data_IF_953540225472
#
_entry.id   IF_953540225472
#
_cell.length_a   1.000
_cell.length_b   1.000
_cell.length_c   1.000
_cell.angle_alpha   90.00
_cell.angle_beta   90.00
_cell.angle_gamma   90.00
#
_symmetry.space_group_name_H-M   'P 1'
#
loop_
_entity.id
_entity.type
_entity.pdbx_description
1 polymer ?
#
# COMPACT_ATOMS: atom_id res chain seq x y z
N UNK A 1 11.34 -21.93 -16.07
CA UNK A 1 11.83 -23.34 -16.28
C UNK A 1 10.37 -24.19 -15.39
N UNK A 2 9.82 -24.97 -15.85
CA UNK A 2 8.31 -25.60 -15.23
C UNK A 2 8.93 -26.91 -14.10
N UNK A 3 8.38 -26.56 -12.69
CA UNK A 3 8.77 -27.50 -11.65
C UNK A 3 7.17 -28.51 -11.61
N UNK A 4 7.18 -29.88 -12.04
CA UNK A 4 6.18 -30.13 -11.33
C UNK A 4 5.84 -30.79 -9.77
N UNK A 5 4.42 -30.88 -9.85
CA UNK A 5 3.71 -30.04 -7.76
C UNK A 5 4.26 -31.32 -7.26
N UNK A 6 4.56 -32.58 -7.23
CA UNK A 6 5.18 -33.06 -6.71
C UNK A 6 6.37 -32.94 -5.70
N UNK A 7 7.27 -32.52 -6.98
CA UNK A 7 8.78 -32.16 -6.81
C UNK A 7 8.92 -30.59 -5.96
N UNK A 8 7.64 -29.72 -6.07
CA UNK A 8 6.90 -28.61 -5.56
C UNK A 8 7.18 -29.43 -3.56
N UNK A 9 6.29 -30.13 -3.96
CA UNK A 9 6.22 -30.77 -2.59
C UNK A 9 7.10 -31.54 -2.13
N UNK A 10 8.28 -32.34 -2.66
CA UNK A 10 9.28 -32.83 -1.95
C UNK A 10 10.95 -32.19 -1.53
N UNK A 11 10.68 -30.95 -2.38
CA UNK A 11 11.52 -29.94 -1.48
C UNK A 11 11.12 -29.04 -1.36
N UNK A 12 9.80 -29.24 -0.45
CA UNK A 12 9.60 -28.22 0.36
C UNK A 12 9.86 -26.93 0.17
N UNK A 13 9.18 -26.78 -1.12
CA UNK A 13 9.41 -24.99 -1.55
C UNK A 13 8.53 -24.34 -1.24
N UNK A 14 7.29 -24.83 -1.17
CA UNK A 14 6.39 -23.68 -0.68
C UNK A 14 5.52 -24.03 0.60
N UNK A 15 5.73 -24.93 1.33
CA UNK A 15 4.83 -25.57 2.39
C UNK A 15 5.34 -24.53 3.59
N UNK A 16 4.00 -24.64 4.45
CA UNK A 16 3.96 -24.14 5.83
C UNK A 16 4.60 -24.37 6.59
N UNK A 17 5.29 -25.11 6.78
CA UNK A 17 6.44 -26.15 7.38
C UNK A 17 7.46 -25.00 8.06
N UNK A 18 8.18 -25.06 9.25
CA UNK A 18 9.04 -23.93 9.54
C UNK A 18 9.93 -23.78 8.81
N UNK A 19 10.48 -24.87 7.62
CA UNK A 19 11.94 -24.88 6.82
C UNK A 19 11.76 -24.90 5.57
N UNK A 20 10.08 -24.74 4.75
CA UNK A 20 10.29 -24.52 3.81
C UNK A 20 10.89 -23.18 3.30
N UNK A 21 11.41 -23.69 1.68
CA UNK A 21 11.95 -22.82 1.17
C UNK A 21 11.86 -21.29 1.41
N UNK A 22 10.47 -20.81 0.82
CA UNK A 22 9.30 -19.88 0.89
C UNK A 22 9.64 -19.05 2.11
N UNK A 23 9.77 -20.04 3.22
CA UNK A 23 9.88 -19.29 4.96
C UNK A 23 11.34 -19.01 5.03
N UNK A 24 12.36 -19.44 4.54
CA UNK A 24 13.65 -18.92 4.92
C UNK A 24 13.69 -17.78 4.25
N UNK A 25 13.61 -17.84 2.92
CA UNK A 25 13.45 -16.49 2.26
C UNK A 25 12.89 -15.56 1.78
N UNK A 26 11.46 -15.54 2.43
CA UNK A 26 10.70 -14.44 2.60
C UNK A 26 10.63 -13.37 3.68
N UNK A 27 11.76 -12.50 3.19
CA UNK A 27 11.42 -11.11 4.16
C UNK A 27 10.96 -10.06 3.15
N UNK A 28 9.73 -10.36 2.17
CA UNK A 28 9.39 -9.28 1.64
C UNK A 28 8.17 -8.41 2.91
N UNK A 29 8.04 -7.27 2.25
CA UNK A 29 7.20 -6.47 3.47
C UNK A 29 5.82 -6.15 2.50
N UNK A 30 5.50 -6.54 1.44
CA UNK A 30 4.20 -6.64 0.83
C UNK A 30 3.53 -7.32 0.23
N UNK A 31 2.39 -7.66 0.24
CA UNK A 31 1.36 -8.86 -0.63
C UNK A 31 1.99 -9.07 -1.57
N UNK A 32 2.60 -8.27 -2.56
CA UNK A 32 2.45 -8.16 -4.15
C UNK A 32 4.01 -8.96 -3.91
N UNK A 33 4.87 -8.52 -3.32
CA UNK A 33 6.04 -9.11 -2.49
C UNK A 33 6.46 -10.68 -2.92
N UNK A 34 5.50 -11.13 -2.03
CA UNK A 34 5.23 -12.51 -1.42
C UNK A 34 5.12 -13.33 -2.60
N UNK A 35 4.02 -12.42 -3.25
CA UNK A 35 2.87 -13.22 -4.14
C UNK A 35 4.09 -13.46 -5.63
N UNK A 36 5.10 -12.45 -5.96
CA UNK A 36 5.87 -12.61 -6.61
C UNK A 36 6.97 -13.25 -5.95
N UNK A 37 7.05 -13.34 -5.06
CA UNK A 37 8.37 -14.49 -4.35
C UNK A 37 7.75 -15.56 -4.45
N UNK A 38 6.53 -16.29 -4.33
CA UNK A 38 6.01 -17.41 -4.73
C UNK A 38 6.60 -18.01 -6.16
N UNK A 39 5.52 -17.35 -6.47
CA UNK A 39 5.72 -17.58 -8.35
C UNK A 39 6.81 -17.54 -9.06
N UNK A 40 8.07 -16.76 -8.43
CA UNK A 40 9.94 -16.98 -8.80
C UNK A 40 10.19 -17.95 -8.10
N UNK A 41 9.58 -18.49 -7.09
CA UNK A 41 10.46 -19.78 -6.56
C UNK A 41 9.99 -21.42 -7.11
N UNK A 42 8.80 -21.30 -7.45
CA UNK A 42 7.82 -22.31 -8.53
C UNK A 42 8.37 -22.71 -9.73
N UNK A 43 8.38 -20.99 -10.25
CA UNK A 43 8.75 -21.02 -11.95
C UNK A 43 10.09 -20.35 -11.80
N UNK A 44 11.63 -21.05 -11.65
CA UNK A 44 12.58 -20.57 -11.80
C UNK A 44 13.09 -19.72 -13.45
N UNK A 45 13.93 -18.58 -13.22
CA UNK A 45 14.32 -18.19 -14.94
C UNK A 45 15.17 -19.37 -15.61
N UNK A 46 14.96 -19.39 -16.53
CA UNK A 46 15.97 -20.47 -17.38
C UNK A 46 17.10 -19.33 -18.15
N UNK A 47 16.32 -17.92 -18.77
CA UNK A 47 17.27 -17.42 -19.15
C UNK A 47 18.53 -16.80 -18.43
N UNK A 48 19.39 -17.07 -19.26
CA UNK A 48 20.71 -16.33 -18.18
C UNK A 48 20.41 -15.00 -17.74
N UNK A 49 20.55 -14.37 -19.28
CA UNK A 49 20.44 -12.77 -18.96
C UNK A 49 19.66 -12.13 -17.80
N UNK A 50 18.00 -12.89 -17.61
CA UNK A 50 17.53 -12.60 -16.55
C UNK A 50 18.17 -13.01 -15.26
N UNK A 51 18.69 -14.22 -15.39
CA UNK A 51 19.36 -14.43 -13.90
C UNK A 51 20.32 -13.46 -13.39
N UNK A 52 21.62 -13.25 -14.11
CA UNK A 52 22.69 -12.15 -14.23
C UNK A 52 22.13 -10.70 -13.37
N UNK A 53 21.18 -10.28 -14.61
CA UNK A 53 20.19 -9.22 -13.94
C UNK A 53 19.47 -8.82 -12.56
N UNK A 54 18.98 -10.09 -12.25
CA UNK A 54 18.61 -10.49 -10.69
C UNK A 54 19.74 -10.44 -9.45
N UNK A 55 20.88 -11.35 -10.16
CA UNK A 55 22.22 -11.07 -9.52
C UNK A 55 22.41 -9.52 -9.14
N UNK A 56 22.84 -9.20 -10.04
CA UNK A 56 22.96 -7.81 -9.80
C UNK A 56 22.49 -6.93 -8.86
N UNK A 57 21.09 -7.22 -9.27
CA UNK A 57 20.25 -6.03 -8.54
C UNK A 57 20.65 -6.77 -7.23
N UNK A 58 20.36 -8.10 -6.75
CA UNK A 58 20.34 -8.02 -5.25
C UNK A 58 22.14 -7.14 -4.77
N UNK A 59 23.09 -7.78 -5.63
CA UNK A 59 24.11 -7.19 -5.11
C UNK A 59 24.89 -5.72 -4.79
N UNK A 60 23.40 -4.92 -5.65
CA UNK A 60 23.29 -3.64 -5.37
C UNK A 60 23.06 -3.21 -4.75
N UNK A 61 21.98 -3.52 -3.77
CA UNK A 61 21.01 -3.56 -2.91
C UNK A 61 21.48 -3.79 -1.46
N UNK A 62 22.69 -4.82 -1.78
CA UNK A 62 23.30 -5.33 -0.56
C UNK A 62 24.77 -4.41 -0.16
N UNK A 63 25.41 -3.83 -1.41
CA UNK A 63 26.40 -2.69 -1.61
C UNK A 63 25.81 -1.55 -0.92
N UNK A 64 24.40 -1.39 -0.82
CA UNK A 64 24.16 0.13 -0.87
C UNK A 64 22.33 0.09 0.39
N UNK A 65 23.49 -0.38 1.60
CA UNK A 65 21.91 -0.76 2.38
C UNK A 65 21.35 0.22 2.96
N UNK A 66 21.63 1.82 3.26
CA UNK A 66 21.08 2.39 3.72
C UNK A 66 20.03 2.70 2.47
N UNK A 67 20.20 2.72 1.39
CA UNK A 67 18.79 2.71 0.55
C UNK A 67 17.92 1.56 0.51
N UNK A 68 18.85 0.70 1.02
CA UNK A 68 17.71 -0.72 0.76
C UNK A 68 16.76 -0.68 2.24
N UNK A 69 17.10 -0.14 2.99
CA UNK A 69 16.20 0.58 4.21
C UNK A 69 15.27 1.17 4.19
N UNK A 70 15.64 2.41 3.48
CA UNK A 70 14.75 3.45 2.96
C UNK A 70 13.94 3.07 2.48
N UNK A 71 13.89 2.33 1.24
CA UNK A 71 12.62 1.74 0.83
C UNK A 71 12.17 0.43 1.27
N UNK A 72 13.19 -0.33 2.24
CA UNK A 72 12.00 -1.34 3.26
C UNK A 72 10.89 -0.72 3.84
N UNK A 73 11.52 0.38 4.54
CA UNK A 73 10.43 1.55 5.47
C UNK A 73 9.18 1.99 4.27
N UNK A 74 9.15 2.30 3.17
CA UNK A 74 8.08 2.85 2.48
C UNK A 74 7.19 1.65 1.99
N UNK A 75 8.06 0.00 1.85
CA UNK A 75 7.45 -0.73 1.30
C UNK A 75 6.63 -1.56 2.39
N UNK A 76 6.70 -1.17 3.68
CA UNK A 76 6.32 -1.55 4.99
C UNK A 76 4.72 -1.32 4.87
N UNK A 77 4.61 0.01 4.13
CA UNK A 77 3.07 0.87 4.55
C UNK A 77 2.39 0.97 3.01
N UNK A 78 2.64 -0.07 1.77
CA UNK A 78 1.98 0.11 0.94
C UNK A 78 1.33 -1.35 0.97
N UNK A 79 -0.37 -0.88 0.91
CA UNK A 79 -1.71 -1.42 1.13
C UNK A 79 -1.46 -2.55 0.18
N UNK A 80 -1.99 -3.56 -0.16
CA UNK A 80 -2.45 -4.46 -0.91
C UNK A 80 -3.86 -4.10 -1.14
N UNK A 81 -3.89 -3.59 -2.83
CA UNK A 81 -5.20 -2.82 -3.58
C UNK A 81 -5.54 -3.72 -4.63
N UNK A 82 -4.79 -5.09 -5.45
CA UNK A 82 -5.95 -5.69 -6.17
C UNK A 82 -7.07 -5.88 -5.90
N UNK A 83 -7.26 -6.44 -4.39
CA UNK A 83 -8.89 -6.63 -4.30
C UNK A 83 -9.97 -5.36 -4.72
N UNK A 84 -9.29 -4.22 -4.36
CA UNK A 84 -10.07 -3.03 -4.83
C UNK A 84 -10.28 -3.48 -6.24
N UNK A 85 -9.18 -3.50 -6.82
CA UNK A 85 -9.30 -2.97 -8.57
C UNK A 85 -10.15 -4.16 -9.36
N UNK A 86 -10.24 -4.74 -8.25
CA UNK A 86 -11.18 -6.55 -8.94
C UNK A 86 -12.86 -6.16 -8.83
N UNK A 87 -12.68 -5.52 -7.92
CA UNK A 87 -14.49 -5.31 -7.34
C UNK A 87 -15.09 -4.12 -8.76
N UNK A 88 -15.94 -4.80 -9.09
CA UNK A 88 -17.08 -3.58 -9.98
C UNK A 88 -17.51 -3.01 -9.73
N UNK A 89 -17.29 -1.65 -10.07
CA UNK A 89 -17.47 -0.07 -9.86
C UNK A 89 -18.52 0.29 -10.21
N UNK A 90 -19.69 -0.63 -10.71
CA UNK A 90 -20.56 -0.51 -11.09
C UNK A 90 -21.88 -1.15 -10.81
N UNK A 91 -21.56 -1.75 -9.34
CA UNK A 91 -22.68 -1.95 -8.23
C UNK A 91 -23.54 -0.90 -8.01
N UNK A 92 -25.11 -0.64 -7.45
CA UNK A 92 -25.30 0.07 -6.89
C UNK A 92 -25.36 0.27 -5.73
N UNK A 93 -24.57 1.34 -5.04
CA UNK A 93 -23.70 1.17 -3.72
C UNK A 93 -25.01 2.18 -3.34
N UNK A 94 -26.09 1.27 -2.28
CA UNK A 94 -27.30 1.86 -1.97
C UNK A 94 -27.03 2.02 -0.28
N UNK A 95 -26.52 1.15 0.47
CA UNK A 95 -26.12 0.96 1.79
C UNK A 95 -24.65 1.55 2.08
N UNK A 96 -25.47 2.07 3.27
CA UNK A 96 -24.02 3.12 4.13
C UNK A 96 -22.79 2.41 4.47
N UNK A 97 -23.20 0.55 4.99
CA UNK A 97 -22.27 0.22 5.06
C UNK A 97 -20.99 0.13 3.14
N UNK A 98 -22.17 -0.22 2.79
CA UNK A 98 -21.44 -0.13 0.92
C UNK A 98 -20.13 1.12 0.80
N UNK A 99 -21.17 2.37 1.28
CA UNK A 99 -20.56 3.58 1.21
C UNK A 99 -19.19 3.99 1.94
N UNK A 100 -19.13 3.17 3.19
CA UNK A 100 -18.26 3.58 3.71
C UNK A 100 -16.92 2.80 3.49
N UNK A 101 -17.21 1.28 3.05
CA UNK A 101 -16.20 0.37 2.13
C UNK A 101 -15.29 1.27 1.21
N UNK A 102 -15.92 1.78 0.34
CA UNK A 102 -15.71 2.59 -0.88
C UNK A 102 -14.77 3.65 -0.20
N UNK A 103 -15.13 4.22 0.70
CA UNK A 103 -14.29 5.36 1.30
C UNK A 103 -13.15 4.75 2.21
N UNK A 104 -12.91 3.62 2.54
CA UNK A 104 -12.08 3.22 3.02
C UNK A 104 -10.92 2.32 1.77
N UNK A 105 -11.89 1.83 0.79
CA UNK A 105 -10.88 1.46 -0.17
C UNK A 105 -10.57 2.64 -0.90
N UNK A 106 -10.75 3.99 -1.37
CA UNK A 106 -10.30 5.56 -1.98
C UNK A 106 -8.85 5.55 -1.01
N UNK A 107 -9.10 5.28 0.51
CA UNK A 107 -7.89 5.67 1.49
C UNK A 107 -6.72 5.04 0.96
N UNK A 108 -7.16 3.65 1.17
CA UNK A 108 -6.11 2.52 0.73
C UNK A 108 -5.70 2.89 -0.55
N UNK A 109 -6.05 3.39 -1.25
CA UNK A 109 -6.06 3.44 -2.74
C UNK A 109 -4.53 5.01 -3.21
N UNK A 110 -4.81 5.93 -1.73
CA UNK A 110 -4.85 6.82 -2.24
C UNK A 110 -3.13 6.34 -1.20
N UNK A 111 -3.16 6.15 -0.03
CA UNK A 111 -2.02 5.65 0.48
C UNK A 111 -0.76 4.99 -0.54
N UNK A 112 -1.78 3.80 -1.32
CA UNK A 112 -0.65 3.10 -2.35
C UNK A 112 -0.17 4.22 -3.39
N UNK A 113 -1.11 4.65 -3.59
CA UNK A 113 0.00 6.14 -5.11
C UNK A 113 0.69 6.80 -4.17
N UNK A 114 0.89 7.36 -3.02
CA UNK A 114 1.55 7.93 -2.14
C UNK A 114 2.85 7.39 -2.30
N UNK A 115 2.43 6.36 -1.72
CA UNK A 115 3.89 5.14 -1.60
C UNK A 115 5.26 5.17 -2.36
N UNK A 116 3.91 4.65 -4.37
CA UNK A 116 4.63 4.70 -5.07
C UNK A 116 5.12 6.16 -5.53
N UNK A 117 5.16 6.97 -5.40
CA UNK A 117 5.49 7.98 -5.62
C UNK A 117 6.95 8.85 -5.02
N UNK A 118 6.53 8.44 -3.33
CA UNK A 118 7.60 7.75 -2.52
C UNK A 118 9.18 7.02 -2.93
N UNK A 119 8.66 5.96 -3.24
CA UNK A 119 9.53 4.91 -4.00
C UNK A 119 10.06 5.44 -5.52
N UNK A 120 9.52 6.24 -6.04
CA UNK A 120 10.22 7.17 -7.22
C UNK A 120 11.20 8.04 -7.08
N UNK A 121 10.59 8.24 -6.15
CA UNK A 121 11.63 9.87 -5.26
C UNK A 121 12.95 9.19 -5.55
N UNK A 122 12.84 7.91 -4.04
CA UNK A 122 13.95 7.72 -3.55
C UNK A 122 14.99 7.22 -4.58
N UNK A 123 13.89 6.25 -5.31
CA UNK A 123 14.70 5.56 -6.78
C UNK A 123 14.86 6.16 -7.83
N UNK A 124 15.88 6.93 -7.65
CA UNK A 124 16.02 8.26 -8.69
C UNK A 124 17.16 7.56 -10.09
N UNK A 125 16.01 8.02 -11.10
CA UNK A 125 16.53 7.72 -12.27
C UNK A 125 17.86 7.58 -13.07
N UNK A 126 18.79 7.84 -12.26
CA UNK A 126 20.28 7.59 -13.27
C UNK A 126 20.42 6.44 -13.22
N UNK A 127 20.11 5.36 -12.20
CA UNK A 127 20.46 4.28 -12.08
C UNK A 127 19.45 3.61 -13.43
N UNK A 128 20.13 2.92 -14.26
CA UNK A 128 19.57 1.64 -15.63
C UNK A 128 19.19 1.16 -14.52
N UNK A 129 18.98 0.51 -13.61
CA UNK A 129 18.13 -0.87 -12.52
C UNK A 129 16.60 -0.07 -12.64
N UNK A 130 16.58 1.47 -12.28
CA UNK A 130 15.62 1.73 -11.80
C UNK A 130 14.69 2.53 -13.15
N UNK A 131 14.87 2.44 -14.13
CA UNK A 131 14.15 3.42 -15.40
C UNK A 131 13.06 2.51 -15.73
N UNK A 132 12.79 1.48 -15.60
CA UNK A 132 11.48 0.37 -16.45
C UNK A 132 10.47 0.88 -14.93
N UNK A 133 10.91 0.79 -13.71
CA UNK A 133 10.17 1.46 -12.89
C UNK A 133 9.65 2.86 -12.92
N UNK A 134 10.24 3.53 -12.79
CA UNK A 134 10.14 5.22 -13.24
C UNK A 134 9.57 5.68 -14.97
N UNK A 135 9.34 4.67 -15.75
CA UNK A 135 8.90 5.06 -16.53
C UNK A 135 7.86 4.25 -16.64
N UNK A 136 7.24 3.02 -16.06
CA UNK A 136 6.38 2.70 -15.61
C UNK A 136 5.06 3.63 -14.98
N UNK A 137 5.82 4.43 -13.67
CA UNK A 137 4.52 5.60 -12.61
C UNK A 137 4.34 6.50 -13.88
N UNK A 138 5.73 6.63 -14.69
CA UNK A 138 4.72 8.04 -15.33
C UNK A 138 3.86 7.83 -16.62
N UNK A 139 4.54 6.76 -17.22
CA UNK A 139 3.02 6.54 -18.30
C UNK A 139 2.16 5.58 -18.11
N UNK A 140 1.94 5.76 -16.39
CA UNK A 140 0.65 4.89 -16.10
C UNK A 140 -0.39 6.25 -15.64
N UNK A 141 -1.61 5.86 -15.27
CA UNK A 141 -2.34 6.93 -15.05
C UNK A 141 -2.62 7.11 -13.89
N UNK A 142 -1.25 6.60 -12.91
CA UNK A 142 -1.49 6.84 -11.51
C UNK A 142 -1.33 8.06 -11.22
N UNK A 143 -0.83 8.84 -12.16
CA UNK A 143 -0.72 10.52 -12.19
C UNK A 143 -2.11 11.39 -12.27
N UNK A 144 -2.66 10.88 -12.98
CA UNK A 144 -3.69 11.73 -13.36
C UNK A 144 -5.06 11.11 -11.86
N UNK A 145 -5.04 9.79 -11.60
CA UNK A 145 -5.71 9.00 -9.89
C UNK A 145 -4.75 10.34 -9.09
N UNK A 146 -3.79 10.29 -8.83
CA UNK A 146 -3.10 10.96 -7.77
C UNK A 146 -3.77 12.57 -8.01
N UNK A 147 -3.64 13.17 -8.63
CA UNK A 147 -4.28 14.79 -8.60
C UNK A 147 -5.66 14.57 -8.78
N UNK A 148 -6.67 13.59 -9.22
CA UNK A 148 -8.39 13.67 -8.70
C UNK A 148 -7.86 13.15 -7.03
N UNK A 149 -7.57 12.46 -6.44
CA UNK A 149 -7.25 12.01 -5.04
C UNK A 149 -6.60 13.74 -4.33
N UNK A 150 -5.98 14.21 -4.67
CA UNK A 150 -5.42 15.53 -4.36
C UNK A 150 -6.94 16.96 -4.37
N UNK A 151 -7.59 16.84 -5.17
CA UNK A 151 -8.66 17.34 -5.01
C UNK A 151 -9.86 17.12 -3.94
N UNK A 152 -9.71 15.75 -3.56
CA UNK A 152 -10.67 15.04 -2.51
C UNK A 152 -10.15 14.93 -1.23
N UNK A 153 -9.12 14.58 -1.45
CA UNK A 153 -8.49 14.56 -0.04
C UNK A 153 -7.44 14.74 0.51
N UNK A 154 -6.82 15.03 1.72
CA UNK A 154 -6.17 15.73 1.93
C UNK A 154 -4.82 14.44 2.24
N UNK A 155 -3.37 14.83 2.09
CA UNK A 155 -2.39 14.06 1.94
C UNK A 155 -1.91 14.33 3.41
N UNK A 156 -2.81 13.75 4.15
CA UNK A 156 -2.17 13.15 5.43
C UNK A 156 -2.62 11.52 5.53
N UNK A 157 -1.51 11.01 6.57
CA UNK A 157 -1.61 9.28 7.03
C UNK A 157 -3.22 9.13 6.87
N UNK A 158 -4.19 9.87 7.49
CA UNK A 158 -5.83 9.24 8.12
C UNK A 158 -6.37 9.93 6.80
N UNK A 159 -5.76 10.49 5.48
CA UNK A 159 -6.87 10.85 4.68
C UNK A 159 -7.93 11.02 4.81
N UNK A 160 -8.65 12.71 5.26
CA UNK A 160 -9.20 13.35 5.33
C UNK A 160 -10.29 13.64 4.22
N UNK A 161 -11.41 14.00 3.89
CA UNK A 161 -12.02 14.68 3.20
C UNK A 161 -11.45 16.05 2.99
N UNK A 162 -11.09 16.71 2.10
CA UNK A 162 -10.83 17.81 2.20
C UNK A 162 -11.56 19.14 2.56
N UNK A 163 -11.63 19.83 3.54
CA UNK A 163 -12.42 21.19 4.06
C UNK A 163 -12.66 21.97 2.35
N UNK A 164 -13.92 22.80 2.64
CA UNK A 164 -14.31 23.16 1.57
C UNK A 164 -14.43 22.72 -0.15
N UNK A 165 -14.63 21.19 0.31
CA UNK A 165 -15.07 20.75 -0.84
C UNK A 165 -16.48 20.20 -0.93
N UNK A 166 -16.98 20.86 0.01
CA UNK A 166 -18.82 20.65 -0.15
C UNK A 166 -18.87 21.52 1.47
N UNK A 167 -20.33 22.24 0.67
CA UNK A 167 -20.59 23.70 2.19
C UNK A 167 -21.02 22.69 3.24
N UNK A 168 -21.63 21.66 2.58
CA UNK A 168 -22.73 20.77 3.85
C UNK A 168 -21.91 19.69 4.78
N UNK A 169 -20.74 19.37 4.42
CA UNK A 169 -20.13 18.61 4.75
C UNK A 169 -19.26 19.40 5.56
N UNK A 170 -18.91 20.85 5.25
CA UNK A 170 -18.30 21.57 6.58
C UNK A 170 -19.39 22.02 7.91
N UNK A 171 -20.66 22.59 7.07
CA UNK A 171 -21.56 22.85 8.29
C UNK A 171 -21.75 21.50 9.29
N UNK A 172 -21.79 20.27 8.98
CA UNK A 172 -22.07 18.90 9.47
C UNK A 172 -20.65 19.12 10.75
N UNK A 173 -19.14 18.96 9.98
CA UNK A 173 -18.25 18.64 10.56
C UNK A 173 -18.32 20.19 11.90
N UNK A 174 -18.70 21.49 11.47
CA UNK A 174 -18.87 22.45 12.66
C UNK A 174 -20.21 22.14 13.40
N UNK A 175 -20.76 21.73 12.90
CA UNK A 175 -22.10 21.37 14.09
C UNK A 175 -21.37 20.51 14.91
N UNK A 176 -21.02 19.11 14.55
CA UNK A 176 -20.13 18.05 15.52
C UNK A 176 -18.90 18.78 16.35
N UNK A 177 -18.17 19.55 15.79
CA UNK A 177 -17.27 20.41 16.80
C UNK A 177 -18.01 20.46 17.80
N UNK A 178 -18.93 21.57 17.63
CA UNK A 178 -19.28 22.53 18.75
C UNK A 178 -20.59 21.54 19.95
N UNK A 179 -20.95 20.27 19.16
CA UNK A 179 -21.76 19.41 20.08
C UNK A 179 -20.81 18.91 20.56
N UNK A 180 -19.53 18.39 20.49
CA UNK A 180 -18.67 17.73 21.19
C UNK A 180 -17.96 18.73 22.71
N UNK A 181 -17.70 19.85 22.44
CA UNK A 181 -17.63 20.60 22.93
C UNK A 181 -18.12 20.97 24.33
N UNK A 182 -19.60 21.37 23.87
CA UNK A 182 -20.69 21.02 24.87
C UNK A 182 -20.75 19.98 25.40
N UNK A 183 -20.45 18.76 25.03
CA UNK A 183 -20.29 17.53 25.69
C UNK A 183 -19.65 17.51 26.43
N UNK A 184 -18.27 17.43 26.19
CA UNK A 184 -17.11 18.08 27.08
C UNK A 184 -17.39 18.78 28.19
N UNK A 185 -18.06 20.24 27.93
CA UNK A 185 -18.39 21.46 29.01
C UNK A 185 -19.13 20.37 30.35
N UNK A 186 -20.51 19.75 29.72
CA UNK A 186 -21.50 19.12 30.94
C UNK A 186 -20.95 17.96 31.46
N UNK A 187 -19.78 17.25 30.82
CA UNK A 187 -19.44 16.29 31.34
C UNK A 187 -18.18 16.47 32.40
N UNK A 188 -16.81 17.57 32.22
CA UNK A 188 -16.56 18.59 32.95
C UNK A 188 -17.04 18.44 34.32
N UNK A 189 -18.60 19.47 34.16
CA UNK A 189 -18.96 19.90 35.24
C UNK A 189 -19.48 19.12 35.99
N UNK A 190 -20.06 17.79 35.45
CA UNK A 190 -21.05 16.56 36.51
C UNK A 190 -19.73 15.89 37.19
N UNK A 191 -18.59 15.43 36.56
CA UNK A 191 -16.94 15.10 37.18
C UNK A 191 -16.81 15.72 38.21
N UNK A 192 -17.03 17.49 38.30
CA UNK A 192 -16.54 18.05 39.60
C UNK A 192 -17.43 18.11 40.64
N UNK A 193 -18.89 18.37 40.07
CA UNK A 193 -20.11 18.26 41.07
C UNK A 193 -19.97 17.26 41.51
N UNK A 194 -19.91 15.86 41.06
CA UNK A 194 -19.25 14.80 42.09
C UNK A 194 -18.42 14.39 42.91
N UNK A 195 -17.01 14.95 42.73
CA UNK A 195 -16.57 15.06 43.83
C UNK A 195 -16.36 15.94 45.38
N UNK A 196 -17.74 16.53 45.86
CA UNK A 196 -18.29 17.28 46.78
C UNK A 196 -19.41 16.43 47.26
#
# INVERSE_FOLDING_TARGET
MYIPKDVIIDLELLEKKTHSLLNLVNHTKTRFGLIKLKNNIVQPFANEEKIKQRQDNILFFNENESLAMKIENVLKDIPFTLNILSEDFNTERKTLESLKKVFEDSKKLNKFILRVFELKDLLHSDLQLFKNFNESVINSKIIEIRDEFAKVFEFNEESFIKQSIDDYLDLARKIHNVLYEDALKITEKLLVDKRF
#
